data_IF_260884059694
#
_entry.id   IF_260884059694
#
_cell.length_a   1.000
_cell.length_b   1.000
_cell.length_c   1.000
_cell.angle_alpha   90.00
_cell.angle_beta   90.00
_cell.angle_gamma   90.00
#
_symmetry.space_group_name_H-M   'P 1'
#
loop_
_entity.id
_entity.type
_entity.pdbx_description
1 polymer ?
#
# COMPACT_ATOMS: atom_id res chain seq x y z
N UNK A 1 2.30 -6.21 9.12
CA UNK A 1 0.77 -5.03 8.89
C UNK A 1 -0.19 -5.01 8.65
N UNK A 2 -1.16 -5.10 8.45
CA UNK A 2 -2.67 -4.80 7.72
C UNK A 2 -2.95 -3.90 7.17
N UNK A 3 -3.78 -4.13 6.30
CA UNK A 3 -3.96 -2.69 5.40
C UNK A 3 -5.32 -3.14 4.29
N UNK A 4 -5.85 -2.23 4.02
CA UNK A 4 -6.74 -2.02 2.62
C UNK A 4 -6.04 -1.89 1.58
N UNK A 5 -6.02 -2.26 0.30
CA UNK A 5 -6.28 -1.50 -0.79
C UNK A 5 -7.45 -1.32 -1.54
N UNK A 6 -7.56 -0.15 -2.38
CA UNK A 6 -8.54 0.06 -2.79
C UNK A 6 -8.26 0.43 -4.65
N UNK A 7 -8.74 -0.12 -5.70
CA UNK A 7 -8.37 -0.23 -7.10
C UNK A 7 -9.56 0.95 -7.35
N UNK A 8 -9.74 1.48 -8.57
CA UNK A 8 -10.63 2.24 -9.63
C UNK A 8 -11.85 1.82 -9.50
N UNK A 9 -12.17 0.52 -9.65
CA UNK A 9 -13.38 0.26 -9.25
C UNK A 9 -14.12 0.40 -8.09
N UNK A 10 -13.61 0.79 -7.11
CA UNK A 10 -14.07 0.90 -5.70
C UNK A 10 -14.25 -0.64 -4.82
N UNK A 11 -13.10 -1.24 -5.43
CA UNK A 11 -13.13 -2.84 -5.25
C UNK A 11 -12.26 -2.48 -3.63
N UNK A 12 -12.46 -3.29 -2.45
CA UNK A 12 -11.38 -2.99 -1.69
C UNK A 12 -11.41 -4.21 -0.66
N UNK A 13 -9.94 -4.42 -0.31
CA UNK A 13 -9.39 -5.89 -0.11
C UNK A 13 -8.09 -5.59 0.60
N UNK A 14 -8.30 -6.63 1.59
CA UNK A 14 -7.45 -6.88 2.68
C UNK A 14 -5.86 -7.25 2.27
N UNK A 15 -4.95 -6.58 2.81
CA UNK A 15 -3.17 -6.63 2.30
C UNK A 15 -2.76 -6.63 3.56
N UNK A 16 -1.48 -7.65 3.32
CA UNK A 16 -0.36 -7.60 4.63
C UNK A 16 0.66 -6.34 3.82
N UNK A 17 0.82 -5.61 4.37
CA UNK A 17 2.05 -4.59 4.21
C UNK A 17 3.42 -5.44 5.15
N UNK A 18 4.17 -6.06 4.21
CA UNK A 18 5.74 -6.62 4.39
C UNK A 18 6.93 -5.75 4.62
N UNK A 19 6.81 -4.79 3.84
CA UNK A 19 7.67 -3.73 4.01
C UNK A 19 7.15 -2.22 3.33
N UNK A 20 7.44 -0.95 4.25
CA UNK A 20 7.44 0.24 3.68
C UNK A 20 8.48 1.18 3.91
N UNK A 21 8.23 2.13 3.02
CA UNK A 21 9.11 3.06 2.59
C UNK A 21 8.81 4.48 2.34
N UNK A 22 9.22 5.38 2.98
CA UNK A 22 8.59 7.02 2.24
C UNK A 22 8.24 6.74 0.93
N UNK A 23 9.14 5.58 -0.25
CA UNK A 23 8.29 5.99 -1.60
C UNK A 23 7.81 4.70 -2.24
N UNK A 24 7.49 3.85 -0.98
CA UNK A 24 6.62 2.99 -1.84
C UNK A 24 6.65 1.94 -0.63
N UNK A 25 5.73 0.79 -0.77
CA UNK A 25 5.70 -0.37 -0.03
C UNK A 25 5.33 -1.64 -1.03
N UNK A 26 5.92 -2.43 0.12
CA UNK A 26 5.68 -4.07 -0.91
C UNK A 26 4.42 -4.88 0.38
N UNK A 27 3.61 -5.63 -0.78
CA UNK A 27 2.40 -6.41 0.01
C UNK A 27 2.18 -7.58 -0.45
N UNK A 28 1.21 -8.48 0.43
CA UNK A 28 0.77 -9.64 -0.11
C UNK A 28 -0.43 -9.58 -0.05
N UNK A 29 -1.07 -10.36 -1.11
CA UNK A 29 -2.92 -10.20 -1.26
C UNK A 29 -2.81 -11.65 -2.18
N UNK A 30 -3.80 -12.37 -2.34
CA UNK A 30 -4.51 -12.97 -2.94
C UNK A 30 -4.97 -12.61 -4.21
N UNK A 31 -5.49 -11.17 -4.20
CA UNK A 31 -6.10 -10.71 -5.17
C UNK A 31 -4.75 -10.54 -6.02
N UNK A 32 -5.27 -10.68 -7.36
CA UNK A 32 -4.40 -10.07 -8.86
C UNK A 32 -4.62 -9.02 -9.34
N UNK A 33 -3.51 -8.11 -9.13
CA UNK A 33 -3.14 -6.85 -9.62
C UNK A 33 -1.97 -6.87 -10.38
N UNK A 34 -2.23 -5.90 -11.27
CA UNK A 34 -1.24 -6.00 -12.65
C UNK A 34 -0.33 -4.50 -12.37
N UNK A 35 0.76 -4.82 -12.93
CA UNK A 35 1.79 -3.42 -13.23
C UNK A 35 1.11 -2.24 -13.57
N UNK A 36 1.25 -1.66 -13.58
CA UNK A 36 0.47 -0.40 -14.04
C UNK A 36 -0.81 0.39 -13.30
N UNK A 37 -1.20 -0.43 -12.77
CA UNK A 37 -2.47 0.09 -11.97
C UNK A 37 -2.46 0.85 -10.66
N UNK A 38 -3.32 1.43 -10.76
CA UNK A 38 -3.17 2.81 -9.85
C UNK A 38 -3.75 2.26 -8.36
N UNK A 39 -3.96 2.14 -7.47
CA UNK A 39 -3.99 1.74 -5.90
C UNK A 39 -4.27 2.65 -5.33
N UNK A 40 -5.26 2.65 -4.05
CA UNK A 40 -5.06 3.94 -2.95
C UNK A 40 -4.89 3.09 -1.51
N UNK A 41 -3.64 2.93 -0.71
CA UNK A 41 -3.81 2.73 0.29
C UNK A 41 -4.27 2.96 1.48
N UNK A 42 -4.99 1.98 2.43
CA UNK A 42 -5.54 2.79 3.37
C UNK A 42 -5.23 1.95 5.01
N UNK A 43 -5.06 3.11 5.57
CA UNK A 43 -4.58 2.17 6.55
C UNK A 43 -5.05 3.41 8.14
N UNK A 44 -5.74 2.57 8.91
CA UNK A 44 -6.33 3.07 10.37
C UNK A 44 -6.21 4.73 10.60
N UNK A 45 -6.90 5.53 10.16
CA UNK A 45 -6.85 6.85 11.17
C UNK A 45 -6.25 7.46 9.78
N UNK A 46 -5.95 7.15 8.52
CA UNK A 46 -5.12 8.00 7.40
C UNK A 46 -6.28 7.72 6.23
N UNK A 47 -6.27 8.83 4.97
CA UNK A 47 -6.88 8.65 3.98
C UNK A 47 -6.17 7.95 3.06
N UNK A 48 -6.74 7.61 2.14
CA UNK A 48 -6.11 6.53 0.74
C UNK A 48 -4.63 7.10 0.53
N UNK A 49 -3.71 6.46 0.51
CA UNK A 49 -2.57 7.58 -0.68
C UNK A 49 -2.35 6.57 -1.83
N UNK A 50 -2.60 7.15 -2.38
CA UNK A 50 -2.32 6.97 -3.89
C UNK A 50 -0.75 6.14 -4.11
N UNK A 51 -0.76 4.89 -4.97
CA UNK A 51 0.15 3.91 -5.80
C UNK A 51 -0.01 3.89 -6.51
N UNK A 52 0.95 3.06 -7.64
CA UNK A 52 0.77 2.45 -8.70
C UNK A 52 1.65 1.05 -8.18
N UNK A 53 1.40 0.04 -9.12
CA UNK A 53 1.80 -1.41 -8.98
C UNK A 53 2.87 -1.41 -9.59
N UNK A 54 4.07 -0.97 -8.69
CA UNK A 54 5.30 -1.50 -9.62
C UNK A 54 5.59 -2.91 -10.70
N UNK A 55 5.48 -3.77 -9.63
CA UNK A 55 5.40 -5.23 -10.09
C UNK A 55 4.90 -6.04 -9.11
N UNK A 56 5.14 -7.26 -9.56
CA UNK A 56 4.35 -8.56 -9.12
C UNK A 56 5.06 -9.48 -9.25
N UNK A 57 5.56 -10.62 -8.34
CA UNK A 57 5.79 -11.91 -8.15
C UNK A 57 5.18 -12.85 -7.36
N UNK A 58 4.13 -13.88 -7.94
CA UNK A 58 2.94 -14.27 -7.54
C UNK A 58 2.18 -13.67 -6.75
N UNK A 59 2.16 -13.81 -5.69
CA UNK A 59 1.03 -13.15 -3.70
C UNK A 59 1.99 -11.23 -3.85
N UNK A 60 2.75 -11.39 -3.68
CA UNK A 60 4.32 -9.99 -3.38
C UNK A 60 3.54 -9.43 -4.60
N UNK A 61 3.31 -7.77 -4.46
CA UNK A 61 3.33 -6.50 -5.11
C UNK A 61 4.41 -5.88 -3.92
N UNK A 62 5.25 -5.16 -5.13
CA UNK A 62 5.70 -3.66 -5.06
C UNK A 62 4.77 -2.44 -5.18
N UNK A 63 4.74 -1.54 -4.71
CA UNK A 63 3.99 -0.73 -5.09
C UNK A 63 4.88 0.58 -4.64
N UNK A 64 4.63 2.06 -5.60
CA UNK A 64 5.04 3.10 -5.50
C UNK A 64 4.07 4.14 -5.32
N UNK A 65 4.61 5.01 -4.47
CA UNK A 65 3.48 6.05 -3.95
C UNK A 65 3.54 6.96 -5.11
N UNK A 66 2.58 7.68 -5.44
CA UNK A 66 2.56 8.47 -6.49
C UNK A 66 3.56 9.63 -6.01
N UNK A 67 3.48 10.20 -4.64
CA UNK A 67 4.19 11.06 -4.48
C UNK A 67 5.10 10.97 -3.35
N UNK A 68 6.21 11.08 -2.86
CA UNK A 68 7.06 10.26 -1.74
C UNK A 68 5.78 11.03 -0.22
N UNK A 69 6.34 9.77 0.55
CA UNK A 69 5.20 10.51 2.38
C UNK A 69 5.90 11.31 2.89
N UNK A 70 5.48 12.52 3.35
CA UNK A 70 5.86 13.30 4.57
C UNK A 70 6.55 12.18 5.29
N UNK A 71 7.67 12.45 6.07
CA UNK A 71 8.19 12.16 7.09
C UNK A 71 7.48 11.92 8.63
N UNK A 72 6.59 12.78 8.50
CA UNK A 72 5.92 12.54 10.50
C UNK A 72 4.58 11.33 9.52
N UNK A 73 4.50 11.17 8.29
CA UNK A 73 3.10 10.23 7.85
C UNK A 73 3.98 9.02 7.51
N UNK A 74 5.01 8.66 7.10
CA UNK A 74 5.68 7.48 7.60
C UNK A 74 5.90 7.32 8.79
N UNK A 75 6.41 7.86 9.79
CA UNK A 75 7.08 7.81 11.10
C UNK A 75 5.24 7.42 11.87
N UNK A 76 4.41 8.11 11.60
CA UNK A 76 2.76 7.79 12.21
C UNK A 76 2.23 6.11 11.60
N UNK A 77 2.71 5.63 10.16
CA UNK A 77 2.04 4.71 10.10
C UNK A 77 3.12 3.63 10.28
N UNK A 78 4.42 3.87 10.71
CA UNK A 78 5.54 2.42 11.62
C UNK A 78 5.16 2.55 13.03
N UNK A 79 4.12 3.30 13.60
CA UNK A 79 4.28 3.57 14.70
C UNK A 79 2.64 2.46 15.00
N UNK A 80 1.91 2.77 14.01
CA UNK A 80 0.42 1.96 13.80
C UNK A 80 1.43 0.39 13.75
N UNK A 81 2.10 0.12 12.88
CA UNK A 81 2.38 -1.00 12.97
C UNK A 81 3.62 -1.91 14.13
N UNK A 82 3.83 -1.13 14.84
CA UNK A 82 4.52 -1.52 16.17
C UNK A 82 3.75 -1.54 17.41
N UNK A 83 2.41 -1.08 17.01
CA UNK A 83 1.16 -0.86 18.25
C UNK A 83 0.76 -1.99 18.71
#
# INVERSE_FOLDING_TARGET
MRAHLRDRGTTRFEIEVVDLSVTGFRAQTSFTLWPGTTVWLTLPGLAGLEAVVAWRDKFRYGCAFTKPLHPAVFDHIVALGNG
#
